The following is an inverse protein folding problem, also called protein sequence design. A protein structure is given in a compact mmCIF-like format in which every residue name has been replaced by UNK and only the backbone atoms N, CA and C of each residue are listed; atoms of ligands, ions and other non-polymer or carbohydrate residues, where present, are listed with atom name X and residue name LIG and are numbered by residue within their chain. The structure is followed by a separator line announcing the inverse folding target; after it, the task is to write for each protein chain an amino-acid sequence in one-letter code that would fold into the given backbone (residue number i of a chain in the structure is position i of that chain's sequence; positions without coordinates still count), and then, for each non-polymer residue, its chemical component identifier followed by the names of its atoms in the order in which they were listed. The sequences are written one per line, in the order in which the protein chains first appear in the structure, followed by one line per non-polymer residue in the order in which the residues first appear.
data_IF_261626334743
#
_entry.id   IF_261626334743
#
_cell.length_a   1.000
_cell.length_b   1.000
_cell.length_c   1.000
_cell.angle_alpha   90.00
_cell.angle_beta   90.00
_cell.angle_gamma   90.00
#
_symmetry.space_group_name_H-M   'P 1'
#
loop_
_entity.id
_entity.type
_entity.pdbx_description
1 polymer ?
#
# COMPACT_ATOMS: atom_id res chain seq x y z
N UNK A 1 13.05 1.98 1.66
CA UNK A 1 12.22 3.48 1.15
C UNK A 1 12.91 4.42 1.24
N UNK A 2 12.05 5.17 0.08
CA UNK A 2 12.79 6.76 -0.35
C UNK A 2 12.23 7.69 -0.87
N UNK A 3 12.73 9.04 -0.63
CA UNK A 3 11.91 9.88 -0.85
C UNK A 3 12.22 10.72 -2.46
N UNK A 4 11.27 11.16 -3.04
CA UNK A 4 11.15 11.29 -3.92
C UNK A 4 10.69 13.16 -3.75
N UNK A 5 11.99 14.29 -3.67
CA UNK A 5 11.92 15.73 -3.79
C UNK A 5 10.96 15.78 -5.12
N UNK A 6 10.42 17.11 -4.49
CA UNK A 6 10.06 18.02 -5.47
C UNK A 6 10.92 18.78 -6.35
N UNK A 7 11.14 18.82 -7.95
CA UNK A 7 12.16 19.53 -8.84
C UNK A 7 12.04 21.08 -8.68
N UNK A 8 11.25 21.61 -8.15
CA UNK A 8 10.89 23.04 -7.79
C UNK A 8 11.68 23.80 -6.62
N UNK A 9 11.12 22.91 -4.83
CA UNK A 9 11.62 23.17 -3.95
C UNK A 9 12.05 21.86 -3.34
N UNK A 10 13.35 21.64 -3.89
CA UNK A 10 14.43 20.65 -3.44
C UNK A 10 14.16 20.06 -1.84
N UNK A 11 13.15 20.96 -0.69
CA UNK A 11 13.35 20.43 0.17
C UNK A 11 12.04 20.07 0.72
N UNK A 12 11.16 19.77 -0.14
CA UNK A 12 9.99 19.49 -0.16
C UNK A 12 9.49 18.24 -1.02
N UNK A 13 9.04 17.15 -0.32
CA UNK A 13 8.78 15.97 -0.40
C UNK A 13 7.74 15.61 -1.46
N UNK A 14 7.70 14.98 -2.39
CA UNK A 14 6.58 15.24 -3.70
C UNK A 14 5.59 13.53 -3.31
N UNK A 15 7.02 12.98 -3.10
CA UNK A 15 6.39 11.29 -3.02
C UNK A 15 7.23 10.55 -2.08
N UNK A 16 6.84 9.65 -1.16
CA UNK A 16 7.51 8.84 -0.51
C UNK A 16 7.12 7.44 -1.65
N UNK A 17 8.56 6.57 -1.97
CA UNK A 17 8.10 5.26 -2.25
C UNK A 17 9.36 4.13 -1.69
N UNK A 18 8.34 3.13 -1.71
CA UNK A 18 8.84 1.79 -1.00
C UNK A 18 8.72 0.43 -2.00
N UNK A 19 9.19 -0.54 -1.34
CA UNK A 19 9.54 -1.43 -1.60
C UNK A 19 8.71 -2.78 -1.11
N UNK A 20 7.95 -3.36 -1.16
CA UNK A 20 7.19 -4.17 -0.10
C UNK A 20 7.56 -5.28 -0.70
N UNK A 21 7.69 -6.62 0.35
CA UNK A 21 8.46 -7.89 0.29
C UNK A 21 7.20 -8.69 1.18
N UNK A 22 6.63 -10.08 0.81
CA UNK A 22 5.99 -10.91 1.62
C UNK A 22 6.35 -11.72 2.07
N UNK A 23 6.27 -12.66 2.60
CA UNK A 23 7.16 -14.20 3.32
C UNK A 23 7.49 -14.95 2.24
N UNK A 24 6.68 -14.80 1.16
CA UNK A 24 7.86 -15.68 -0.08
C UNK A 24 8.83 -14.98 -1.16
N UNK A 25 9.09 -13.53 -0.75
CA UNK A 25 10.00 -12.61 -1.40
C UNK A 25 9.07 -12.14 -2.53
N UNK A 26 7.93 -12.32 -3.03
CA UNK A 26 7.21 -11.30 -3.87
C UNK A 26 7.07 -9.93 -3.49
N UNK A 27 7.90 -8.71 -4.87
CA UNK A 27 8.31 -7.46 -4.32
C UNK A 27 7.04 -6.57 -4.87
N UNK A 28 6.16 -5.71 -4.01
CA UNK A 28 5.74 -5.01 -4.52
C UNK A 28 5.86 -3.30 -4.80
N UNK A 29 6.21 -2.77 -5.41
CA UNK A 29 6.03 -1.29 -5.25
C UNK A 29 4.98 -0.52 -5.09
N UNK A 30 4.84 0.57 -3.46
CA UNK A 30 4.45 1.04 -2.92
C UNK A 30 4.71 2.51 -2.99
N UNK A 31 3.79 3.59 -3.36
CA UNK A 31 3.54 5.19 -3.18
C UNK A 31 3.01 5.88 -2.62
N UNK A 32 3.13 6.55 -1.43
CA UNK A 32 2.25 7.81 -0.78
C UNK A 32 2.43 9.24 -1.78
N UNK A 33 1.45 9.72 -2.20
CA UNK A 33 1.49 10.68 -3.14
C UNK A 33 1.92 12.13 -1.97
N UNK A 34 2.24 13.51 -2.32
CA UNK A 34 2.47 14.56 -1.90
C UNK A 34 1.43 14.78 -0.33
N UNK A 35 0.08 14.63 -0.88
CA UNK A 35 -1.00 14.93 -0.34
C UNK A 35 -1.37 14.29 0.97
N UNK A 36 -0.63 13.04 1.21
CA UNK A 36 -0.64 12.27 2.17
C UNK A 36 0.67 12.21 3.03
N UNK A 37 2.44 12.66 2.39
CA UNK A 37 3.05 12.62 3.69
C UNK A 37 3.07 12.74 4.30
N UNK A 38 2.73 13.48 4.73
CA UNK A 38 2.56 14.34 6.04
C UNK A 38 1.95 13.44 7.66
N UNK A 39 0.82 12.28 6.34
CA UNK A 39 -0.09 11.41 7.08
C UNK A 39 0.91 10.38 7.75
N UNK A 40 1.74 9.89 6.99
CA UNK A 40 2.96 8.66 7.00
C UNK A 40 4.01 8.89 7.14
N UNK A 41 4.83 9.55 6.99
CA UNK A 41 6.36 9.69 6.83
C UNK A 41 6.63 9.57 8.75
N UNK A 42 5.83 9.74 9.45
CA UNK A 42 6.39 9.66 10.65
C UNK A 42 6.12 8.25 11.34
N UNK A 43 5.24 7.25 10.28
CA UNK A 43 4.71 6.17 10.72
C UNK A 43 5.71 5.01 10.18
N UNK A 44 5.90 5.05 8.64
CA UNK A 44 6.67 4.07 7.99
C UNK A 44 7.92 4.13 8.20
N UNK A 45 8.64 3.50 8.06
CA UNK A 45 9.84 2.99 8.44
C UNK A 45 10.59 2.18 8.09
N UNK A 46 11.18 1.69 7.71
CA UNK A 46 11.86 0.22 7.51
C UNK A 46 11.52 -0.81 8.83
N UNK A 47 10.63 -1.35 8.29
CA UNK A 47 10.41 -2.66 9.31
C UNK A 47 9.31 -3.87 8.61
N UNK A 48 8.77 -4.23 9.17
CA UNK A 48 7.20 -4.98 9.27
C UNK A 48 6.35 -4.26 9.17
N UNK A 49 5.32 -4.30 8.35
CA UNK A 49 3.91 -3.90 8.65
C UNK A 49 2.48 -4.34 7.98
N UNK A 50 1.16 -4.65 8.95
CA UNK A 50 0.56 -5.09 8.39
C UNK A 50 -0.48 -3.89 7.40
N UNK A 51 -0.08 -3.72 6.44
CA UNK A 51 -1.01 -2.71 5.48
C UNK A 51 -2.47 -2.96 4.96
N UNK A 52 -3.51 -2.23 4.85
CA UNK A 52 -4.82 -2.26 4.74
C UNK A 52 -5.25 -1.13 4.13
N UNK A 53 -6.95 -1.52 3.37
CA UNK A 53 -7.46 -0.49 2.74
C UNK A 53 -6.94 0.35 2.04
N UNK A 54 -5.43 -0.52 0.60
CA UNK A 54 -4.74 0.49 0.00
C UNK A 54 -6.02 0.43 -1.80
N UNK A 55 -4.65 0.88 -2.20
CA UNK A 55 -5.60 0.76 -3.84
C UNK A 55 -4.37 0.24 -4.73
N UNK A 56 -4.90 -0.48 -5.79
CA UNK A 56 -4.05 -1.21 -6.66
C UNK A 56 -4.02 -0.36 -8.41
N UNK A 57 -3.07 0.07 -8.36
CA UNK A 57 -2.96 0.42 -9.79
C UNK A 57 -2.14 -0.35 -11.05
N UNK A 58 -1.78 -0.22 -11.78
CA UNK A 58 -0.71 -0.82 -13.09
C UNK A 58 0.30 0.50 -12.32
N UNK A 59 1.42 -0.20 -12.82
CA UNK A 59 2.86 0.74 -12.70
C UNK A 59 2.64 1.24 -14.05
N UNK A 60 3.34 2.47 -13.85
CA UNK A 60 3.08 3.74 -14.74
C UNK A 60 4.74 3.93 -14.96
N UNK A 61 5.28 5.03 -16.16
CA UNK A 61 6.72 5.35 -17.13
C UNK A 61 7.60 3.95 -16.64
N UNK A 62 8.71 4.72 -16.97
CA UNK A 62 9.82 3.72 -16.98
C UNK A 62 10.57 2.96 -16.21
N UNK A 63 10.54 3.83 -14.75
CA UNK A 63 11.00 3.57 -13.60
C UNK A 63 10.34 2.34 -12.74
N UNK A 64 10.52 1.46 -12.69
CA UNK A 64 10.03 0.14 -12.06
C UNK A 64 11.34 -0.43 -10.84
N UNK A 65 10.96 -0.73 -9.61
CA UNK A 65 11.83 -1.14 -8.53
C UNK A 65 11.98 -2.68 -8.56
N UNK A 66 10.68 -2.66 -9.25
CA UNK A 66 10.10 -4.19 -8.98
C UNK A 66 9.20 -5.08 -10.52
N UNK A 67 9.68 -6.03 -10.34
CA UNK A 67 8.75 -6.54 -11.58
C UNK A 67 7.44 -6.61 -11.98
N UNK A 68 6.80 -6.48 -10.80
CA UNK A 68 5.43 -6.86 -10.50
C UNK A 68 4.66 -5.65 -11.51
N UNK A 69 3.45 -6.10 -11.92
CA UNK A 69 2.89 -5.30 -13.33
C UNK A 69 2.16 -4.43 -12.32
N UNK A 70 1.65 -4.07 -11.16
CA UNK A 70 0.94 -3.23 -10.15
C UNK A 70 1.69 -2.99 -9.49
N UNK A 71 1.04 -1.59 -9.04
CA UNK A 71 1.55 -1.12 -7.65
C UNK A 71 0.53 -0.46 -6.80
N UNK A 72 1.20 -0.32 -5.59
CA UNK A 72 0.41 -0.20 -4.44
C UNK A 72 0.50 1.61 -4.08
N UNK A 73 -1.14 1.97 -4.04
CA UNK A 73 -1.16 3.95 -3.79
C UNK A 73 -1.96 4.00 -2.39
N UNK A 74 -1.43 4.75 -1.41
CA UNK A 74 -2.12 5.39 -0.37
C UNK A 74 -2.83 6.52 -0.05
N UNK A 75 -3.99 5.85 -0.26
CA UNK A 75 -5.03 7.62 -0.26
C UNK A 75 -5.89 7.32 1.07
N UNK A 76 -6.30 8.45 1.76
CA UNK A 76 -7.54 9.29 2.06
C UNK A 76 -8.40 9.48 1.54
N UNK A 77 -9.88 9.16 1.15
CA UNK A 77 -10.52 9.71 0.87
C UNK A 77 -10.92 10.88 1.76
N UNK A 78 -11.40 11.76 1.59
CA UNK A 78 -11.93 13.17 2.05
C UNK A 78 -13.75 12.67 1.81
N UNK A 79 -14.24 12.58 2.72
CA UNK A 79 -15.65 12.77 2.45
C UNK A 79 -16.44 13.29 1.38
N UNK A 80 -16.58 13.20 0.46
CA UNK A 80 -17.71 13.78 -0.18
C UNK A 80 -18.98 14.08 0.82
N UNK A 81 -19.11 15.20 0.80
CA UNK A 81 -19.98 15.41 1.88
C UNK A 81 -21.72 15.36 1.73
N UNK A 82 -22.32 14.57 0.59
CA UNK A 82 -23.46 14.51 0.41
C UNK A 82 -23.85 12.80 0.26
N UNK A 83 -23.27 11.76 0.84
CA UNK A 83 -23.81 10.32 0.84
C UNK A 83 -23.48 10.17 2.56
N UNK A 84 -24.47 9.74 3.49
CA UNK A 84 -24.70 9.69 4.66
C UNK A 84 -24.24 7.87 4.93
N UNK A 85 -24.19 7.47 3.85
CA UNK A 85 -23.93 6.14 4.40
C UNK A 85 -22.95 5.09 3.99
N UNK A 86 -21.14 5.95 2.89
CA UNK A 86 -20.30 5.07 3.50
C UNK A 86 -19.27 5.58 4.08
N UNK A 87 -18.30 4.45 4.43
CA UNK A 87 -17.22 4.70 5.53
C UNK A 87 -16.12 5.08 5.05
N UNK A 88 -15.50 6.09 5.86
CA UNK A 88 -13.95 6.49 4.93
C UNK A 88 -12.92 5.05 4.68
N UNK A 89 -12.45 4.99 3.54
CA UNK A 89 -11.78 4.09 3.18
C UNK A 89 -10.28 4.91 3.07
N UNK A 90 -9.43 4.94 4.72
CA UNK A 90 -8.45 5.17 4.27
C UNK A 90 -7.64 4.21 4.71
N UNK A 91 -6.49 4.04 3.91
CA UNK A 91 -5.13 2.96 3.85
C UNK A 91 -4.84 3.17 5.22
N UNK A 92 -4.89 2.02 5.97
CA UNK A 92 -4.01 1.94 7.43
C UNK A 92 -3.05 1.53 7.29
N UNK A 93 -1.95 1.49 8.15
CA UNK A 93 -0.70 0.98 8.54
C UNK A 93 -0.75 0.71 10.18
N UNK A 94 -0.46 -0.63 10.37
CA UNK A 94 0.21 -0.75 11.69
C UNK A 94 1.54 -1.91 11.68
N UNK A 95 2.80 -1.10 12.35
CA UNK A 95 3.70 -1.63 12.81
C UNK A 95 3.46 -2.76 13.69
N UNK A 96 3.92 -4.14 13.30
CA UNK A 96 4.47 -5.22 14.05
C UNK A 96 5.73 -5.99 14.23
N UNK A 97 6.02 -6.50 15.64
CA UNK A 97 7.31 -7.20 15.51
C UNK A 97 7.28 -8.36 14.68
N UNK A 98 8.22 -8.65 14.07
CA UNK A 98 8.59 -9.70 12.86
C UNK A 98 7.85 -11.54 13.46
N UNK A 99 6.32 -11.52 13.57
CA UNK A 99 5.83 -12.61 13.70
C UNK A 99 5.92 -13.06 12.59
N UNK A 100 6.71 -14.84 13.51
CA UNK A 100 6.38 -15.79 12.33
C UNK A 100 5.77 -16.13 11.48
N UNK A 101 5.52 -16.00 10.44
CA UNK A 101 4.53 -16.92 9.39
C UNK A 101 3.14 -17.89 10.19
N UNK A 102 3.61 -18.20 11.44
CA UNK A 102 2.27 -18.88 11.80
C UNK A 102 1.60 -18.27 13.15
N UNK A 103 1.82 -16.80 13.66
CA UNK A 103 1.15 -16.02 14.38
C UNK A 103 0.15 -15.00 13.71
N UNK A 104 0.57 -15.44 11.74
CA UNK A 104 -0.50 -13.99 11.07
C UNK A 104 -1.49 -14.10 11.72
N UNK A 105 -2.31 -13.50 11.82
CA UNK A 105 -4.13 -13.33 12.92
C UNK A 105 -4.73 -13.55 11.12
N UNK A 106 -5.64 -14.85 11.67
CA UNK A 106 -6.21 -15.31 10.83
C UNK A 106 -7.87 -14.18 10.76
N UNK A 107 -7.44 -13.57 9.69
CA UNK A 107 -9.02 -12.44 9.73
C UNK A 107 -9.31 -12.37 8.90
N UNK A 108 -10.56 -13.88 9.19
CA UNK A 108 -11.64 -13.79 8.52
C UNK A 108 -12.40 -12.45 7.39
N UNK A 109 -12.14 -11.76 6.29
CA UNK A 109 -12.50 -10.94 5.72
C UNK A 109 -14.09 -10.33 5.99
N UNK A 110 -14.94 -10.33 6.48
CA UNK A 110 -16.47 -9.96 6.29
C UNK A 110 -16.87 -9.27 5.38
N UNK A 111 -15.71 -8.54 4.41
CA UNK A 111 -16.44 -7.88 3.32
C UNK A 111 -16.27 -8.70 2.23
N UNK A 112 -17.02 -9.13 1.30
CA UNK A 112 -17.40 -9.96 0.43
C UNK A 112 -16.54 -8.97 -0.95
N UNK A 113 -15.88 -7.31 -0.88
CA UNK A 113 -15.53 -6.60 -1.54
C UNK A 113 -13.69 -6.62 -1.62
N UNK A 114 -13.17 -7.11 -0.35
CA UNK A 114 -12.03 -7.09 -0.34
C UNK A 114 -11.27 -8.64 -0.14
N UNK A 115 -11.07 -8.42 -1.59
CA UNK A 115 -10.54 -9.86 -1.80
C UNK A 115 -8.98 -9.71 -1.11
N UNK A 116 -8.81 -10.79 -0.30
CA UNK A 116 -7.60 -10.98 0.40
C UNK A 116 -6.75 -11.22 -0.80
N UNK A 117 -5.43 -10.72 -0.80
CA UNK A 117 -4.26 -10.72 -1.79
C UNK A 117 -3.62 -11.56 -0.75
N UNK A 118 -4.20 -12.90 -0.81
CA UNK A 118 -3.02 -13.76 -0.88
C UNK A 118 -2.51 -14.34 -2.49
N UNK A 119 -1.55 -13.68 -2.43
CA UNK A 119 -0.88 -14.27 -3.57
C UNK A 119 -0.62 -15.89 -3.88
N UNK A 120 -1.70 -16.76 -4.03
CA UNK A 120 -1.26 -18.20 -4.10
C UNK A 120 -0.75 -18.36 -5.86
N UNK A 121 0.11 -17.95 -6.15
CA UNK A 121 0.91 -18.29 -7.42
C UNK A 121 0.12 -19.27 -7.94
N UNK A 122 -0.94 -19.81 -8.13
CA UNK A 122 -1.77 -20.49 -8.73
C UNK A 122 -2.86 -20.06 -9.61
N UNK A 123 -3.64 -19.15 -9.94
CA UNK A 123 -4.81 -19.25 -10.83
C UNK A 123 -4.14 -18.48 -11.98
N UNK A 124 -4.56 -19.33 -12.73
CA UNK A 124 -4.49 -18.85 -14.40
C UNK A 124 -5.74 -18.06 -14.08
N UNK A 125 -5.48 -17.10 -14.98
CA UNK A 125 -6.99 -16.44 -15.30
C UNK A 125 -7.65 -17.09 -16.48
N UNK A 126 -8.47 -17.95 -16.57
CA UNK A 126 -9.44 -18.05 -17.60
C UNK A 126 -10.13 -16.98 -18.30
N UNK A 127 -10.47 -16.75 -19.63
CA UNK A 127 -10.83 -15.81 -20.08
C UNK A 127 -12.20 -14.49 -19.74
#
# INVERSE_FOLDING_TARGET
MWYMYDFIDKKDINRIEMLLTDEKGDQIHAIIYKKFVSSYDKTLQEGVFLIYRFYVEHQQGNYHPCDHKYRITFKWDKKDKDDSSQTTINSKVKQIDAIGPEEAPNYKLKNRNLRKIIYDGNNEYEK
#
